data_IF_416296061375
#
_entry.id   IF_416296061375
#
_cell.length_a   1.000
_cell.length_b   1.000
_cell.length_c   1.000
_cell.angle_alpha   90.00
_cell.angle_beta   90.00
_cell.angle_gamma   90.00
#
_symmetry.space_group_name_H-M   'P 1'
#
loop_
_entity.id
_entity.type
_entity.pdbx_description
1 polymer ?
#
# COMPACT_ATOMS: atom_id res chain seq x y z
N UNK A 1 -25.79 -9.93 -14.81
CA UNK A 1 -25.39 -9.36 -13.45
C UNK A 1 -24.60 -10.67 -12.97
N UNK A 2 -23.15 -10.35 -12.93
CA UNK A 2 -22.21 -11.42 -12.09
C UNK A 2 -22.12 -10.97 -11.17
N UNK A 3 -22.64 -11.82 -10.09
CA UNK A 3 -22.25 -12.17 -8.78
C UNK A 3 -20.96 -12.23 -8.10
N UNK A 4 -20.45 -11.92 -8.26
CA UNK A 4 -18.85 -11.80 -7.78
C UNK A 4 -18.59 -12.84 -6.17
N UNK A 5 -18.29 -13.54 -6.66
CA UNK A 5 -18.61 -14.54 -5.10
C UNK A 5 -16.79 -14.10 -4.57
N UNK A 6 -17.13 -13.44 -3.10
CA UNK A 6 -16.45 -12.95 -2.42
C UNK A 6 -15.87 -13.89 -1.34
N UNK A 7 -14.81 -14.37 -1.82
CA UNK A 7 -14.35 -15.28 -0.77
C UNK A 7 -13.27 -14.75 0.38
N UNK A 8 -13.91 -14.94 1.52
CA UNK A 8 -13.00 -14.45 2.62
C UNK A 8 -11.76 -15.70 3.03
N UNK A 9 -10.86 -14.97 3.31
CA UNK A 9 -9.63 -14.72 3.57
C UNK A 9 -9.49 -15.15 5.21
N UNK A 10 -9.41 -15.46 5.98
CA UNK A 10 -8.87 -15.40 7.63
C UNK A 10 -7.47 -15.69 7.69
N UNK A 11 -6.74 -14.53 8.00
CA UNK A 11 -5.13 -14.11 8.63
C UNK A 11 -5.28 -14.42 10.12
N UNK A 12 -4.60 -15.25 10.85
CA UNK A 12 -4.40 -15.19 12.17
C UNK A 12 -3.77 -13.66 12.74
N UNK A 13 -4.47 -13.15 13.93
CA UNK A 13 -3.96 -11.86 14.25
C UNK A 13 -2.40 -11.77 13.84
N UNK A 14 -1.86 -12.33 14.82
CA UNK A 14 -0.39 -12.28 15.03
C UNK A 14 0.49 -12.08 13.65
N UNK A 15 0.17 -12.88 12.97
CA UNK A 15 0.40 -12.89 11.04
C UNK A 15 0.00 -11.26 10.90
N UNK A 16 -0.91 -10.64 11.02
CA UNK A 16 -1.45 -9.77 10.45
C UNK A 16 -0.90 -8.33 11.38
N UNK A 17 -0.11 -8.94 12.89
CA UNK A 17 0.40 -7.73 13.58
C UNK A 17 1.60 -7.51 12.89
N UNK A 18 2.90 -9.04 13.12
CA UNK A 18 4.22 -9.36 12.52
C UNK A 18 3.73 -8.44 10.88
N UNK A 19 3.08 -8.79 10.20
CA UNK A 19 3.17 -7.77 8.65
C UNK A 19 2.82 -6.60 9.14
N UNK A 20 1.96 -5.75 9.86
CA UNK A 20 2.16 -4.42 10.11
C UNK A 20 3.26 -3.98 10.60
N UNK A 21 4.04 -4.47 11.50
CA UNK A 21 5.24 -4.33 12.16
C UNK A 21 6.59 -4.75 11.41
N UNK A 22 6.26 -5.08 10.33
CA UNK A 22 7.62 -5.66 9.24
C UNK A 22 7.63 -4.40 8.01
N UNK A 23 6.22 -3.76 8.35
CA UNK A 23 5.91 -2.64 6.85
C UNK A 23 5.89 -1.29 7.95
N UNK A 24 6.75 -1.16 8.64
CA UNK A 24 7.13 -0.07 9.33
C UNK A 24 6.84 1.37 8.67
N UNK A 25 6.91 2.20 9.19
CA UNK A 25 7.29 4.13 8.89
C UNK A 25 8.63 3.89 8.37
N UNK A 26 9.54 3.24 9.08
CA UNK A 26 11.09 3.53 9.22
C UNK A 26 11.14 2.66 7.55
N UNK A 27 10.90 1.74 7.12
CA UNK A 27 11.30 1.10 6.15
C UNK A 27 10.29 1.82 4.82
N UNK A 28 9.32 2.34 5.21
CA UNK A 28 8.94 3.11 3.90
C UNK A 28 9.84 4.09 3.22
N UNK A 29 10.51 4.53 4.30
CA UNK A 29 11.45 5.60 3.76
C UNK A 29 12.66 5.00 2.93
N UNK A 30 12.17 3.87 2.99
CA UNK A 30 13.78 3.15 2.07
C UNK A 30 13.17 2.77 0.80
N UNK A 31 12.42 2.03 0.82
CA UNK A 31 11.13 1.41 -0.34
C UNK A 31 10.67 1.58 -0.90
N UNK A 32 9.76 2.97 -0.03
CA UNK A 32 8.36 3.47 -1.20
C UNK A 32 8.56 3.92 -2.19
N UNK A 33 9.57 4.51 -2.65
CA UNK A 33 9.88 4.80 -3.91
C UNK A 33 10.23 3.83 -5.16
N UNK A 34 10.97 2.96 -4.39
CA UNK A 34 11.46 1.95 -5.34
C UNK A 34 9.91 0.85 -6.00
N UNK A 35 8.72 0.96 -5.19
CA UNK A 35 7.80 0.46 -5.56
C UNK A 35 6.98 1.35 -6.73
N UNK A 36 6.02 0.78 -7.51
CA UNK A 36 5.54 1.17 -8.83
C UNK A 36 4.30 1.56 -7.89
N UNK A 37 3.15 2.75 -8.34
CA UNK A 37 2.54 3.56 -7.52
C UNK A 37 1.26 2.46 -7.55
N UNK A 38 1.09 1.15 -8.47
CA UNK A 38 0.12 0.38 -8.32
C UNK A 38 0.56 -0.70 -7.09
N UNK A 39 1.60 -0.94 -7.08
CA UNK A 39 2.11 -1.92 -5.60
C UNK A 39 2.25 -1.13 -4.50
N UNK A 40 2.51 0.33 -4.28
CA UNK A 40 2.30 0.86 -3.13
C UNK A 40 0.99 1.16 -2.59
N UNK A 41 -0.22 1.22 -3.71
CA UNK A 41 -1.23 1.24 -3.76
C UNK A 41 -2.07 0.09 -2.84
N UNK A 42 -1.79 -0.62 -3.46
CA UNK A 42 -2.22 -2.27 -2.81
C UNK A 42 -1.10 -2.90 -1.63
N UNK A 43 -0.32 -2.00 -1.35
CA UNK A 43 0.38 -1.78 -0.27
C UNK A 43 -0.63 -1.58 1.07
N UNK A 44 -1.08 -0.06 0.80
CA UNK A 44 -1.33 0.40 1.26
C UNK A 44 -2.85 -0.03 1.58
N UNK A 45 -4.08 -0.48 0.69
CA UNK A 45 -5.24 -1.04 0.51
C UNK A 45 -5.13 -2.28 1.38
N UNK A 46 -3.82 -2.85 1.69
CA UNK A 46 -3.73 -4.19 2.52
C UNK A 46 -3.84 -3.70 4.11
N UNK A 47 -2.44 -2.89 4.52
CA UNK A 47 -2.36 -2.26 5.58
C UNK A 47 -3.40 -1.55 6.56
N UNK A 48 -4.15 -1.12 5.59
CA UNK A 48 -5.63 -0.48 5.56
C UNK A 48 -6.64 -1.56 6.67
N UNK A 49 -6.66 -2.48 5.54
CA UNK A 49 -7.50 -3.73 5.84
C UNK A 49 -7.06 -4.55 7.22
N UNK A 50 -5.59 -4.22 7.61
CA UNK A 50 -5.21 -4.83 8.97
C UNK A 50 -5.30 -4.07 9.79
N UNK A 51 -5.90 -2.59 9.43
CA UNK A 51 -6.17 -1.77 10.91
C UNK A 51 -5.12 -1.20 11.19
N UNK A 52 -3.74 -0.80 9.95
CA UNK A 52 -3.17 0.09 9.80
C UNK A 52 -3.04 1.16 8.65
N UNK A 53 -4.00 2.40 9.38
CA UNK A 53 -4.58 3.41 8.04
C UNK A 53 -3.09 4.72 8.24
N UNK A 54 -2.73 4.70 9.73
CA UNK A 54 -1.73 5.41 9.58
C UNK A 54 -0.71 5.40 8.77
N UNK A 55 -0.32 3.85 9.05
CA UNK A 55 0.88 3.38 7.94
C UNK A 55 0.92 3.49 6.76
N UNK A 56 -0.11 3.15 6.26
CA UNK A 56 -0.85 2.45 4.85
C UNK A 56 -0.11 4.44 4.02
N UNK A 57 -1.52 5.00 4.99
CA UNK A 57 -0.47 6.93 4.69
C UNK A 57 0.68 7.21 4.56
N UNK A 58 1.94 6.62 5.57
CA UNK A 58 2.58 7.19 5.02
C UNK A 58 3.75 6.62 3.89
N UNK A 59 3.42 5.03 3.33
CA UNK A 59 3.92 4.66 2.48
C UNK A 59 3.70 5.56 1.11
N UNK A 60 2.30 5.89 1.04
CA UNK A 60 1.84 6.74 -0.24
C UNK A 60 2.55 8.36 -0.10
N UNK A 61 2.69 8.95 0.98
CA UNK A 61 3.21 9.95 1.23
C UNK A 61 5.04 9.66 0.87
N UNK A 62 5.74 8.62 1.60
CA UNK A 62 7.00 8.26 0.95
C UNK A 62 7.26 7.77 -0.65
N UNK A 63 6.54 7.59 -1.27
CA UNK A 63 6.48 7.43 -2.64
C UNK A 63 5.92 8.53 -3.78
N UNK A 64 5.18 9.16 -2.88
CA UNK A 64 5.15 10.21 -3.60
C UNK A 64 6.16 10.99 -3.78
N UNK A 65 7.11 11.71 -2.74
CA UNK A 65 8.38 11.86 -2.32
C UNK A 65 9.16 12.08 -3.54
N UNK A 66 9.47 10.68 -4.47
CA UNK A 66 10.43 9.76 -5.50
C UNK A 66 9.90 9.70 -6.60
N UNK A 67 8.04 10.78 -6.97
CA UNK A 67 7.46 10.37 -7.96
C UNK A 67 7.70 11.53 -8.76
N UNK A 68 8.42 12.40 -8.34
CA UNK A 68 9.23 14.02 -8.98
C UNK A 68 10.12 13.87 -10.44
N UNK A 69 9.47 12.77 -10.66
CA UNK A 69 10.18 12.92 -12.38
C UNK A 69 9.93 11.34 -13.24
N UNK A 70 8.77 10.92 -13.29
CA UNK A 70 8.17 10.38 -13.86
C UNK A 70 6.56 10.10 -14.15
N UNK A 71 6.04 10.68 -13.48
CA UNK A 71 4.65 10.94 -13.62
C UNK A 71 4.12 11.93 -14.60
N UNK A 72 3.66 11.28 -16.06
CA UNK A 72 3.42 11.93 -17.19
C UNK A 72 2.11 11.92 -17.20
N UNK A 73 1.33 12.01 -16.13
CA UNK A 73 0.10 12.24 -15.43
C UNK A 73 -0.84 13.48 -16.36
N UNK A 74 -0.23 14.07 -16.72
CA UNK A 74 -1.17 15.10 -17.80
C UNK A 74 -0.69 14.93 -19.58
N UNK A 75 -2.08 14.76 -20.53
CA UNK A 75 -2.09 14.64 -21.83
C UNK A 75 -2.61 13.12 -21.61
N UNK A 76 -3.52 12.16 -21.88
CA UNK A 76 -5.25 13.28 -22.34
C UNK A 76 -5.59 12.74 -24.25
N UNK A 77 -6.24 11.79 -23.42
CA UNK A 77 -7.92 12.25 -24.28
C UNK A 77 -8.74 10.84 -24.27
#
# INVERSE_FOLDING_TARGET
MSTQNTTTVSIPQHVADEFVDAFTIEIATDLAQQLSCHEVGKLADLLTALGAPDVAAVWIEEHSLGDDNSDSHHLGN
#
